data_IF_743204731039
#
_entry.id   IF_743204731039
#
_cell.length_a   1.000
_cell.length_b   1.000
_cell.length_c   1.000
_cell.angle_alpha   90.00
_cell.angle_beta   90.00
_cell.angle_gamma   90.00
#
_symmetry.space_group_name_H-M   'P 1'
#
loop_
_entity.id
_entity.type
_entity.pdbx_description
1 polymer ?
#
# COMPACT_ATOMS: atom_id res chain seq x y z
N UNK A 1 -0.22 5.47 -21.23
CA UNK A 1 -0.22 6.09 -20.02
C UNK A 1 -0.66 5.92 -18.66
N UNK A 2 0.21 5.92 -17.42
CA UNK A 2 -0.40 5.73 -16.03
C UNK A 2 -0.04 6.78 -15.65
N UNK A 3 -0.63 7.89 -14.71
CA UNK A 3 -0.02 8.73 -13.80
C UNK A 3 0.20 8.03 -12.59
N UNK A 4 0.92 8.93 -11.79
CA UNK A 4 0.60 8.33 -10.51
C UNK A 4 -0.44 7.88 -9.57
N UNK A 5 -1.20 8.62 -9.68
CA UNK A 5 -2.83 7.42 -9.32
C UNK A 5 -3.30 6.34 -9.94
N UNK A 6 -3.19 6.13 -11.57
CA UNK A 6 -3.78 5.43 -11.65
C UNK A 6 -2.47 3.70 -11.47
N UNK A 7 -1.46 4.40 -11.52
CA UNK A 7 -0.20 3.17 -10.77
C UNK A 7 -0.63 2.47 -8.99
N UNK A 8 -1.59 3.03 -8.99
CA UNK A 8 -1.45 2.68 -7.35
C UNK A 8 -2.75 1.59 -7.43
N UNK A 9 -3.11 1.41 -8.55
CA UNK A 9 -4.82 0.14 -8.73
C UNK A 9 -3.82 -0.67 -9.29
N UNK A 10 -2.83 -0.40 -10.67
CA UNK A 10 -2.55 -1.51 -11.68
C UNK A 10 -0.79 -1.52 -11.67
N UNK A 11 0.12 -0.71 -11.12
CA UNK A 11 1.46 -1.22 -10.94
C UNK A 11 1.54 -2.45 -9.85
N UNK A 12 1.95 -3.70 -10.45
CA UNK A 12 1.83 -4.71 -9.30
C UNK A 12 3.10 -4.57 -8.12
N UNK A 13 4.13 -3.76 -8.60
CA UNK A 13 5.72 -3.65 -8.22
C UNK A 13 5.83 -1.85 -7.48
N UNK A 14 5.45 -1.13 -8.20
CA UNK A 14 5.87 0.21 -7.75
C UNK A 14 4.82 1.34 -8.02
N UNK A 15 3.32 0.78 -6.57
CA UNK A 15 2.15 1.47 -6.74
C UNK A 15 2.10 2.43 -4.76
N UNK A 16 3.42 2.31 -4.30
CA UNK A 16 3.82 3.45 -3.60
C UNK A 16 4.44 4.45 -3.58
N UNK A 17 4.60 5.79 -3.71
CA UNK A 17 5.54 6.31 -4.19
C UNK A 17 6.10 7.49 -2.92
N UNK A 18 7.61 7.63 -2.30
CA UNK A 18 8.27 8.36 -1.39
C UNK A 18 8.83 9.08 -2.08
N UNK A 19 8.74 10.86 -2.96
CA UNK A 19 9.75 11.29 -3.65
C UNK A 19 10.22 10.55 -5.08
N UNK A 20 11.18 10.17 -5.36
CA UNK A 20 11.44 9.59 -6.51
C UNK A 20 11.46 7.95 -6.25
N UNK A 21 11.59 7.52 -5.02
CA UNK A 21 11.46 6.45 -4.35
C UNK A 21 10.37 5.67 -4.82
N UNK A 22 10.40 4.37 -4.90
CA UNK A 22 9.00 3.51 -5.21
C UNK A 22 8.86 2.11 -4.48
N UNK A 23 8.04 2.00 -3.69
CA UNK A 23 7.84 0.65 -2.88
C UNK A 23 6.47 -0.08 -3.37
N UNK A 24 6.75 -1.59 -2.83
CA UNK A 24 5.57 -2.35 -3.24
C UNK A 24 4.02 -2.64 -2.24
N UNK A 25 3.20 -1.87 -2.32
CA UNK A 25 2.45 -2.81 -1.25
C UNK A 25 2.16 -4.18 -1.06
N UNK A 26 1.97 -4.68 0.08
CA UNK A 26 1.87 -6.04 0.57
C UNK A 26 0.54 -6.62 0.24
N UNK A 27 0.40 -7.24 -0.99
CA UNK A 27 -0.88 -7.95 -1.36
C UNK A 27 -1.64 -9.21 0.15
N UNK A 28 -2.29 -8.90 0.46
CA UNK A 28 -3.29 -9.64 1.27
C UNK A 28 -4.51 -9.61 0.96
N UNK A 29 -5.04 -10.27 -0.52
CA UNK A 29 -6.38 -10.36 -0.82
C UNK A 29 -7.43 -10.77 0.05
N UNK A 30 -8.59 -10.86 -0.41
CA UNK A 30 -9.64 -11.54 0.76
C UNK A 30 -10.13 -13.17 0.48
N UNK A 31 -9.70 -13.31 1.96
CA UNK A 31 -10.32 -14.88 1.81
C UNK A 31 -11.13 -15.49 1.53
N UNK A 32 -12.25 -14.88 1.08
CA UNK A 32 -13.54 -15.46 0.73
C UNK A 32 -12.84 -15.63 -0.82
N UNK A 33 -12.58 -14.52 -1.56
CA UNK A 33 -11.96 -14.59 -2.91
C UNK A 33 -11.05 -15.67 -3.36
N UNK A 34 -9.98 -15.49 -2.48
CA UNK A 34 -8.86 -16.21 -2.79
C UNK A 34 -9.43 -17.87 -2.27
N UNK A 35 -10.46 -18.26 -1.40
CA UNK A 35 -10.92 -19.59 -1.40
C UNK A 35 -11.31 -19.97 -2.28
N UNK A 36 -12.84 -18.87 -2.90
CA UNK A 36 -13.59 -19.58 -4.09
C UNK A 36 -13.00 -20.30 -5.25
N UNK A 37 -11.85 -19.27 -5.46
CA UNK A 37 -10.90 -18.63 -6.91
C UNK A 37 -9.74 -19.98 -6.83
N UNK A 38 -9.77 -20.67 -5.77
CA UNK A 38 -8.59 -21.81 -5.73
C UNK A 38 -9.01 -23.15 -5.15
N UNK A 39 -10.45 -23.31 -4.81
CA UNK A 39 -10.88 -24.15 -4.21
C UNK A 39 -10.48 -24.81 -3.05
N UNK A 40 -10.40 -23.93 -2.06
CA UNK A 40 -9.27 -23.67 -0.70
C UNK A 40 -10.91 -23.97 0.04
N UNK A 41 -11.16 -24.42 1.21
CA UNK A 41 -11.85 -24.27 2.78
C UNK A 41 -11.37 -22.86 3.22
N UNK A 42 -13.03 -22.29 3.43
CA UNK A 42 -12.23 -20.49 3.60
C UNK A 42 -11.95 -20.45 5.20
N UNK A 43 -11.96 -21.54 6.24
CA UNK A 43 -12.11 -21.17 7.69
C UNK A 43 -9.92 -21.17 7.71
N UNK A 44 -9.49 -22.24 7.21
CA UNK A 44 -7.80 -22.31 7.52
C UNK A 44 -7.87 -20.84 6.49
N UNK A 45 -8.03 -20.31 5.50
CA UNK A 45 -7.64 -19.71 4.40
C UNK A 45 -7.95 -18.65 5.28
N UNK A 46 -9.17 -17.76 5.94
CA UNK A 46 -8.97 -16.66 6.50
C UNK A 46 -8.63 -16.25 8.31
N UNK A 47 -7.92 -17.95 8.99
CA UNK A 47 -6.78 -17.44 9.40
C UNK A 47 -5.82 -16.93 9.28
N UNK A 48 -4.96 -17.47 8.14
CA UNK A 48 -3.78 -16.88 7.78
C UNK A 48 -3.99 -15.31 7.11
N UNK A 49 -5.20 -15.07 6.25
CA UNK A 49 -5.41 -14.12 6.24
C UNK A 49 -5.52 -12.44 7.25
N UNK A 50 -6.13 -12.89 8.00
CA UNK A 50 -6.23 -12.63 9.58
C UNK A 50 -5.01 -12.38 10.56
N UNK A 51 -4.40 -13.91 10.43
CA UNK A 51 -2.75 -13.29 10.68
C UNK A 51 -1.62 -12.56 10.00
N UNK A 52 -1.72 -12.91 8.86
CA UNK A 52 -1.27 -11.28 8.18
C UNK A 52 -1.10 -9.85 8.15
N UNK A 53 -2.83 -10.21 7.97
CA UNK A 53 -3.17 -8.24 8.69
C UNK A 53 -2.69 -8.08 10.20
N UNK A 54 -2.66 -8.86 10.70
CA UNK A 54 -2.38 -9.18 12.34
C UNK A 54 -0.94 -8.14 12.27
N UNK A 55 -0.07 -9.01 11.94
CA UNK A 55 1.44 -9.17 11.58
C UNK A 55 1.65 -7.66 11.20
N UNK A 56 0.98 -7.31 10.03
CA UNK A 56 1.89 -6.04 9.37
C UNK A 56 1.38 -4.26 10.17
N UNK A 57 0.08 -4.99 11.00
CA UNK A 57 -0.32 -3.96 11.90
C UNK A 57 0.32 -4.13 13.52
N UNK A 58 0.63 -4.70 13.70
CA UNK A 58 1.71 -5.13 14.83
C UNK A 58 3.07 -4.71 14.40
N UNK A 59 3.80 -5.10 13.02
CA UNK A 59 4.84 -4.59 13.35
C UNK A 59 4.79 -2.99 12.58
N UNK A 60 4.00 -2.34 12.51
CA UNK A 60 3.29 -0.76 12.43
C UNK A 60 3.48 0.06 13.94
N UNK A 61 3.09 -1.07 14.52
CA UNK A 61 3.20 -0.53 16.41
C UNK A 61 4.50 -1.52 17.10
N UNK A 62 5.88 -1.27 16.38
CA UNK A 62 6.56 -2.09 16.69
C UNK A 62 6.76 -3.27 17.83
N UNK A 63 5.86 -3.64 17.86
CA UNK A 63 5.55 -5.00 18.02
C UNK A 63 6.04 -6.50 18.06
N UNK A 64 6.34 -6.36 16.66
CA UNK A 64 7.37 -7.54 16.14
C UNK A 64 7.78 -7.02 15.18
N UNK A 65 9.10 -7.93 14.60
CA UNK A 65 10.01 -7.35 13.12
C UNK A 65 9.60 -7.76 12.30
N UNK A 66 10.40 -7.18 11.24
CA UNK A 66 9.92 -7.50 9.78
C UNK A 66 10.34 -8.87 9.14
N UNK A 67 11.15 -9.52 9.76
CA UNK A 67 11.14 -11.07 9.51
C UNK A 67 10.12 -11.45 9.54
N UNK A 68 9.68 -11.88 10.84
CA UNK A 68 8.48 -12.27 11.53
C UNK A 68 7.20 -12.23 10.72
N UNK A 69 7.08 -10.70 10.86
CA UNK A 69 6.04 -9.92 9.40
C UNK A 69 5.70 -10.76 7.77
N UNK A 70 7.11 -10.82 7.60
CA UNK A 70 6.82 -11.16 6.07
C UNK A 70 7.12 -12.89 6.27
N UNK A 71 6.71 -13.14 7.19
CA UNK A 71 6.85 -14.92 7.08
C UNK A 71 5.48 -14.84 7.48
N UNK A 72 4.33 -14.29 7.94
CA UNK A 72 3.22 -13.92 8.01
C UNK A 72 2.66 -14.04 6.57
N UNK A 73 2.77 -12.95 5.60
CA UNK A 73 2.68 -12.81 4.85
C UNK A 73 2.57 -13.62 3.52
N UNK A 74 4.21 -14.39 3.84
CA UNK A 74 4.61 -15.22 3.03
C UNK A 74 3.50 -16.30 3.15
N UNK A 75 3.35 -17.21 4.49
CA UNK A 75 2.51 -18.39 4.65
C UNK A 75 0.86 -17.82 3.89
N UNK A 76 0.40 -16.44 4.40
CA UNK A 76 -1.10 -16.46 3.42
C UNK A 76 -0.57 -16.74 2.12
N UNK A 77 0.44 -16.12 1.52
CA UNK A 77 0.62 -16.20 -0.22
C UNK A 77 0.66 -17.52 -0.57
N UNK A 78 1.16 -18.03 0.03
CA UNK A 78 1.66 -19.81 -0.09
C UNK A 78 0.41 -20.29 -0.73
N UNK A 79 -0.68 -20.37 0.39
CA UNK A 79 -2.04 -21.02 -0.30
C UNK A 79 -2.35 -20.64 -1.72
N UNK A 80 -2.08 -19.58 -2.11
CA UNK A 80 -2.36 -19.25 -3.87
C UNK A 80 -0.95 -19.34 -4.79
N UNK A 81 -0.41 -20.25 -4.65
CA UNK A 81 0.84 -20.33 -5.35
C UNK A 81 2.43 -19.76 -5.07
N UNK A 82 2.46 -18.88 -3.65
CA UNK A 82 3.92 -18.65 -2.96
C UNK A 82 4.10 -17.66 -3.88
N UNK A 83 4.85 -15.97 -2.90
CA UNK A 83 5.30 -15.45 -3.29
C UNK A 83 6.36 -15.77 -4.50
N UNK A 84 7.08 -14.95 -5.70
CA UNK A 84 8.04 -14.91 -6.12
C UNK A 84 9.42 -14.40 -4.84
N UNK A 85 10.66 -14.72 -5.61
CA UNK A 85 11.57 -14.30 -5.08
C UNK A 85 11.95 -12.92 -5.09
N UNK A 86 11.59 -12.25 -5.96
CA UNK A 86 11.96 -10.74 -6.22
C UNK A 86 10.46 -10.17 -5.46
N UNK A 87 9.22 -10.64 -5.44
CA UNK A 87 8.08 -10.05 -4.51
C UNK A 87 8.87 -9.91 -3.21
N UNK A 88 9.27 -10.80 -2.38
CA UNK A 88 9.39 -11.51 -0.96
C UNK A 88 10.97 -9.97 -1.11
N UNK A 89 11.98 -10.24 -1.74
CA UNK A 89 12.64 -8.77 -1.56
C UNK A 89 11.67 -7.18 -1.40
N UNK A 90 11.18 -6.60 -2.27
CA UNK A 90 10.06 -6.04 -2.16
C UNK A 90 9.36 -5.96 -1.13
N UNK A 91 9.03 -7.01 -0.83
CA UNK A 91 8.33 -6.32 0.55
C UNK A 91 8.74 -6.03 1.52
N UNK A 92 10.28 -7.43 1.60
CA UNK A 92 11.08 -6.79 2.71
C UNK A 92 11.48 -5.42 2.58
N UNK A 93 12.23 -4.77 1.21
CA UNK A 93 12.59 -3.61 1.30
C UNK A 93 11.18 -2.68 1.75
N UNK A 94 10.32 -2.76 1.13
CA UNK A 94 9.06 -1.54 2.13
C UNK A 94 8.83 -1.90 3.80
N UNK A 95 8.95 -3.30 4.34
CA UNK A 95 8.76 -3.37 5.22
C UNK A 95 9.95 -2.47 6.60
N UNK A 96 11.18 -2.48 5.91
CA UNK A 96 12.18 -2.56 6.66
C UNK A 96 12.13 -0.39 6.41
N UNK A 97 11.84 0.14 5.15
CA UNK A 97 12.16 1.40 4.71
C UNK A 97 10.80 2.01 5.47
N UNK A 98 9.91 1.44 5.85
CA UNK A 98 8.51 1.94 6.54
C UNK A 98 7.93 3.60 6.20
N UNK A 99 7.90 3.64 4.33
CA UNK A 99 7.56 4.66 3.72
C UNK A 99 6.21 5.49 4.30
N UNK A 100 5.49 4.32 4.70
CA UNK A 100 4.37 4.73 5.22
C UNK A 100 4.42 6.18 6.70
N UNK A 101 5.38 6.00 7.25
CA UNK A 101 5.38 6.62 8.33
C UNK A 101 6.53 8.20 7.95
N UNK A 102 7.35 8.11 6.87
CA UNK A 102 8.07 9.09 6.19
C UNK A 102 7.40 9.95 5.48
N UNK A 103 6.20 9.74 5.28
CA UNK A 103 5.61 10.60 4.23
C UNK A 103 4.49 11.36 5.25
N UNK A 104 5.02 13.23 5.33
CA UNK A 104 4.02 14.04 5.86
C UNK A 104 2.67 14.23 5.46
N UNK A 105 1.98 13.59 4.22
CA UNK A 105 0.90 13.60 3.84
C UNK A 105 -0.66 13.45 4.90
N UNK A 106 -1.17 13.60 5.10
CA UNK A 106 -2.98 13.52 6.01
C UNK A 106 -2.96 12.20 5.52
N UNK A 107 -3.00 11.51 4.46
CA UNK A 107 -3.52 10.25 4.16
C UNK A 107 -2.15 9.27 5.10
N UNK A 108 -0.93 8.98 5.02
CA UNK A 108 -0.31 8.78 5.71
C UNK A 108 -0.10 8.96 7.12
N UNK A 109 -0.20 10.14 7.76
CA UNK A 109 -0.24 10.75 9.05
C UNK A 109 -1.77 9.83 9.60
N UNK A 110 -2.76 9.57 8.90
CA UNK A 110 -4.11 9.35 9.55
C UNK A 110 -4.80 7.86 9.98
N UNK A 111 -4.08 7.35 8.28
CA UNK A 111 -4.16 6.16 7.98
C UNK A 111 -3.26 4.72 8.21
N UNK A 112 -2.04 5.14 8.15
CA UNK A 112 -0.78 4.44 8.42
C UNK A 112 -0.52 3.44 7.67
N UNK A 113 -0.03 2.59 8.08
CA UNK A 113 0.20 1.10 7.44
C UNK A 113 -0.55 0.42 6.36
N UNK A 114 -2.18 0.90 6.84
CA UNK A 114 -3.26 0.58 5.78
C UNK A 114 -3.17 1.06 4.30
N UNK A 115 -2.32 1.96 4.58
CA UNK A 115 -2.21 2.60 2.88
C UNK A 115 -1.00 1.35 1.85
N UNK A 116 -0.22 0.96 2.70
CA UNK A 116 0.80 -0.10 2.11
C UNK A 116 -0.35 -1.49 2.01
N UNK A 117 -1.10 -1.86 2.12
CA UNK A 117 -1.33 -2.91 2.23
C UNK A 117 -2.67 -2.89 0.91
N UNK A 118 -2.35 -4.04 -0.05
CA UNK A 118 -2.66 -3.95 -1.55
C UNK A 118 -3.92 -4.92 -0.64
N UNK A 119 -4.89 -4.28 -0.76
CA UNK A 119 -6.40 -4.77 -0.87
C UNK A 119 -7.41 -3.82 -0.55
N UNK A 120 -8.33 -4.58 -1.01
CA UNK A 120 -9.81 -3.45 -1.44
C UNK A 120 -9.64 -2.73 -2.01
N UNK A 121 -11.08 -1.76 -2.40
CA UNK A 121 -11.00 -0.45 -3.44
C UNK A 121 -10.44 0.59 -3.01
N UNK A 122 -10.90 0.54 -1.26
CA UNK A 122 -10.69 1.73 -0.23
C UNK A 122 -9.48 2.16 -0.11
N UNK A 123 -8.50 1.44 0.22
CA UNK A 123 -7.25 0.99 0.61
C UNK A 123 -6.16 1.85 -1.03
N UNK A 124 -5.97 1.11 -2.05
CA UNK A 124 -5.71 1.72 -3.25
C UNK A 124 -6.34 3.23 -3.62
N UNK A 125 -7.72 3.37 -3.49
CA UNK A 125 -8.11 4.61 -3.87
C UNK A 125 -7.06 5.72 -3.10
N UNK A 126 -6.99 5.38 -1.66
CA UNK A 126 -6.20 6.22 -0.94
C UNK A 126 -4.89 6.29 -1.01
N UNK A 127 -4.21 5.08 -1.79
CA UNK A 127 -3.09 5.16 -1.99
C UNK A 127 -2.66 6.09 -3.19
N UNK A 128 -3.83 6.01 -3.75
CA UNK A 128 -3.97 6.75 -5.07
C UNK A 128 -3.69 8.27 -4.88
N UNK A 129 -4.75 8.54 -4.10
CA UNK A 129 -4.69 10.19 -3.49
C UNK A 129 -3.13 10.70 -2.79
N UNK A 130 -2.26 9.60 -2.26
CA UNK A 130 -0.89 9.61 -1.64
C UNK A 130 -0.16 10.17 -2.58
N UNK A 131 0.07 8.83 -3.82
CA UNK A 131 0.64 9.37 -4.89
C UNK A 131 0.57 10.44 -6.02
N UNK A 132 -0.53 10.70 -5.95
CA UNK A 132 -1.55 12.08 -6.23
C UNK A 132 -0.06 12.92 -5.75
N UNK A 133 -0.92 13.23 -4.67
CA UNK A 133 0.03 14.68 -3.34
C UNK A 133 1.49 14.04 -3.44
N UNK A 134 2.03 13.56 -3.90
CA UNK A 134 3.45 12.89 -3.93
C UNK A 134 3.87 13.41 -5.14
N UNK A 135 3.21 13.42 -6.18
CA UNK A 135 3.46 14.34 -7.59
C UNK A 135 3.47 15.76 -7.56
N UNK A 136 2.28 15.99 -6.52
CA UNK A 136 2.11 17.69 -6.54
C UNK A 136 3.17 18.67 -5.97
N UNK A 137 3.73 17.65 -4.62
CA UNK A 137 5.37 18.24 -3.89
C UNK A 137 6.32 18.51 -4.93
N UNK A 138 6.53 17.10 -5.92
CA UNK A 138 7.35 17.39 -7.36
C UNK A 138 7.18 18.33 -8.33
N UNK A 139 5.76 18.71 -8.39
CA UNK A 139 5.63 19.84 -9.63
C UNK A 139 5.99 21.08 -8.97
N UNK A 140 5.31 21.14 -7.36
CA UNK A 140 5.76 22.43 -6.43
C UNK A 140 7.33 22.38 -6.46
N UNK A 141 7.99 21.78 -6.43
CA UNK A 141 9.78 21.74 -5.98
C UNK A 141 10.09 22.05 -7.63
N UNK A 142 9.85 22.00 -8.70
CA UNK A 142 10.62 22.09 -9.85
C UNK A 142 9.56 23.72 -10.20
N UNK A 143 8.58 24.67 -10.04
CA UNK A 143 7.71 25.40 -10.38
C UNK A 143 7.55 26.12 -9.13
N UNK A 144 8.36 26.74 -8.17
CA UNK A 144 8.36 27.12 -6.70
C UNK A 144 7.18 28.43 -7.08
N UNK A 145 7.55 28.96 -8.71
CA UNK A 145 6.62 30.22 -8.30
C UNK A 145 5.02 30.19 -9.29
N UNK A 146 4.74 28.74 -9.87
CA UNK A 146 3.65 28.53 -9.96
C UNK A 146 2.66 28.42 -8.91
N UNK A 147 2.19 29.92 -8.63
CA UNK A 147 1.14 29.75 -7.63
C UNK A 147 -0.46 29.30 -8.31
N UNK A 148 -0.62 28.17 -7.43
CA UNK A 148 -2.17 27.52 -8.24
C UNK A 148 -3.05 28.88 -8.31
N UNK A 149 -3.87 28.79 -9.58
CA UNK A 149 -4.94 29.85 -9.24
C UNK A 149 -5.77 29.46 -8.59
N UNK A 150 -5.92 31.23 -8.55
CA UNK A 150 -6.90 31.55 -6.76
C UNK A 150 -8.01 30.31 -7.02
N UNK A 151 -8.16 30.00 -6.34
CA UNK A 151 -9.74 29.25 -6.10
C UNK A 151 -10.51 29.86 -5.91
N UNK A 152 -11.76 30.01 -7.12
CA UNK A 152 -12.72 30.56 -7.26
C UNK A 152 -13.97 29.33 -6.77
N UNK A 153 -14.05 29.63 -5.22
CA UNK A 153 -15.06 29.34 -4.82
C UNK A 153 -16.51 29.80 -4.87
N UNK A 154 -17.16 29.77 -6.40
CA UNK A 154 -17.96 30.75 -6.30
C UNK A 154 -19.27 29.55 -5.73
N UNK A 155 -19.79 29.69 -4.63
CA UNK A 155 -20.37 29.48 -4.05
C UNK A 155 -21.94 29.94 -4.84
N UNK A 156 -22.47 28.32 -5.17
CA UNK A 156 -23.87 28.56 -5.80
C UNK A 156 -24.76 27.67 -4.50
N UNK A 157 -25.62 28.89 -4.21
CA UNK A 157 -26.51 28.97 -3.78
C UNK A 157 -27.76 28.45 -4.89
#
# INVERSE_FOLDING_TARGET
SASRLRRAWMDGRRNYFLGDDAFTAIRIPDAKTVAKKNDLDLAPTAALERQSLEAVRAYARDEIDSATTLAAVRAYAAVTGDLKPQAIRDYQHTLESRPWQQCPCAICREIGVEVIIFRGNNRNRRRGFHNTWQLYEQLRTLSPDAAPPPFQAELAL
#
